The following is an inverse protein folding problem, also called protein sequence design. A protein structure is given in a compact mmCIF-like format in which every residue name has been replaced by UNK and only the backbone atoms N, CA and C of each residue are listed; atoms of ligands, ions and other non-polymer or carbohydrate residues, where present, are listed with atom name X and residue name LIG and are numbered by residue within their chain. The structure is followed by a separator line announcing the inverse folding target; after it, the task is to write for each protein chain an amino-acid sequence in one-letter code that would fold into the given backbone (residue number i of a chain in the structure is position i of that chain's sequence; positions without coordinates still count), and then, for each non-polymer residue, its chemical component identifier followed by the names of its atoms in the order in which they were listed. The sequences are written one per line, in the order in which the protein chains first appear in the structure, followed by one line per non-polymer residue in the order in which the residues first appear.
data_IF_006898690305
#
_entry.id   IF_006898690305
#
_cell.length_a   1.000
_cell.length_b   1.000
_cell.length_c   1.000
_cell.angle_alpha   90.00
_cell.angle_beta   90.00
_cell.angle_gamma   90.00
#
_symmetry.space_group_name_H-M   'P 1'
#
loop_
_entity.id
_entity.type
_entity.pdbx_description
1 polymer ?
#
# COMPACT_ATOMS: atom_id res chain seq x y z
N UNK A 1 15.54 -13.28 -9.36
CA UNK A 1 15.80 -12.17 -8.13
C UNK A 1 16.91 -11.73 -9.21
N UNK A 2 17.92 -11.69 -10.18
CA UNK A 2 18.28 -11.42 -10.73
C UNK A 2 18.52 -11.59 -12.35
N UNK A 3 18.51 -10.40 -13.45
CA UNK A 3 18.49 -10.77 -14.46
C UNK A 3 20.17 -10.64 -15.26
N UNK A 4 20.57 -10.20 -16.33
CA UNK A 4 21.93 -10.19 -16.58
C UNK A 4 22.21 -8.57 -16.43
N UNK A 5 20.71 -7.80 -16.29
CA UNK A 5 20.75 -6.06 -16.40
C UNK A 5 20.68 -6.04 -14.33
N UNK A 6 20.74 -6.60 -13.29
CA UNK A 6 20.74 -6.69 -11.80
C UNK A 6 18.93 -6.87 -11.48
N UNK A 7 18.80 -6.14 -10.44
CA UNK A 7 17.37 -6.67 -9.77
C UNK A 7 16.29 -6.79 -10.28
N UNK A 8 15.55 -7.34 -10.28
CA UNK A 8 14.19 -7.32 -10.99
C UNK A 8 13.25 -6.60 -10.12
N UNK A 9 12.65 -5.26 -10.52
CA UNK A 9 11.63 -4.77 -9.85
C UNK A 9 10.65 -4.74 -10.47
N UNK A 10 9.63 -5.45 -9.37
CA UNK A 10 8.04 -5.79 -9.98
C UNK A 10 6.82 -4.52 -10.45
N UNK A 11 7.45 -4.85 -12.01
CA UNK A 11 6.34 -4.29 -13.09
C UNK A 11 4.35 -4.38 -12.99
N UNK A 12 4.37 -5.36 -12.11
CA UNK A 12 3.26 -6.22 -12.42
C UNK A 12 1.79 -5.30 -11.08
N UNK A 13 2.30 -4.19 -10.42
CA UNK A 13 1.40 -3.92 -9.60
C UNK A 13 0.10 -2.93 -9.48
N UNK A 14 0.22 -2.75 -10.85
CA UNK A 14 -0.94 -1.98 -11.83
C UNK A 14 -2.27 -2.95 -11.54
N UNK A 15 -2.13 -4.25 -12.05
CA UNK A 15 -3.03 -5.42 -12.28
C UNK A 15 -3.44 -6.13 -11.47
N UNK A 16 -2.66 -5.99 -10.03
CA UNK A 16 -3.18 -6.03 -9.30
C UNK A 16 -4.07 -5.41 -7.97
N UNK A 17 -4.24 -3.83 -8.15
CA UNK A 17 -5.24 -2.68 -8.05
C UNK A 17 -6.20 -2.62 -8.68
N UNK A 18 -6.33 -3.06 -10.15
CA UNK A 18 -7.31 -3.50 -10.90
C UNK A 18 -8.18 -4.33 -10.51
N UNK A 19 -7.69 -6.05 -10.29
CA UNK A 19 -8.61 -7.10 -10.01
C UNK A 19 -8.74 -6.43 -8.54
N UNK A 20 -8.43 -5.70 -7.58
CA UNK A 20 -9.07 -5.52 -6.24
C UNK A 20 -9.87 -4.49 -5.80
N UNK A 21 -9.62 -3.55 -6.78
CA UNK A 21 -10.48 -1.92 -6.49
C UNK A 21 -12.16 -2.39 -7.50
N UNK A 22 -12.95 -1.63 -6.63
CA UNK A 22 -13.75 -1.29 -6.95
C UNK A 22 -14.55 -0.01 -7.34
N UNK A 23 -14.45 0.70 -8.50
CA UNK A 23 -14.70 1.64 -8.98
C UNK A 23 -16.12 2.22 -8.48
N UNK A 24 -16.27 3.40 -7.68
CA UNK A 24 -17.51 3.71 -7.80
C UNK A 24 -17.72 5.68 -8.44
N UNK A 25 -19.09 5.76 -8.91
CA UNK A 25 -18.82 6.99 -8.86
C UNK A 25 -19.12 8.18 -8.16
N UNK A 26 -18.30 9.38 -8.02
CA UNK A 26 -18.30 10.73 -6.90
C UNK A 26 -19.71 10.64 -6.60
N UNK A 27 -20.68 10.70 -7.36
CA UNK A 27 -22.26 11.05 -6.92
C UNK A 27 -22.62 9.79 -5.62
N UNK A 28 -21.97 8.65 -5.72
CA UNK A 28 -22.57 7.23 -5.00
C UNK A 28 -21.53 7.43 -3.91
N UNK A 29 -20.42 7.81 -4.01
CA UNK A 29 -18.91 7.82 -2.83
C UNK A 29 -19.35 8.74 -1.22
N UNK A 30 -20.44 9.55 -1.46
CA UNK A 30 -20.95 10.26 -0.59
C UNK A 30 -19.99 11.31 0.09
N UNK A 31 -20.45 12.40 0.85
CA UNK A 31 -19.04 13.59 1.31
C UNK A 31 -18.45 13.04 2.31
N UNK A 32 -17.13 13.55 2.27
CA UNK A 32 -16.11 12.89 3.37
C UNK A 32 -16.70 13.98 4.78
N UNK A 33 -16.09 13.89 5.71
CA UNK A 33 -16.39 14.38 6.91
C UNK A 33 -14.46 14.69 7.31
N UNK A 34 -13.55 13.94 6.99
CA UNK A 34 -12.45 13.79 7.28
C UNK A 34 -11.41 13.18 5.79
N UNK A 35 -10.40 14.31 5.47
CA UNK A 35 -10.00 14.05 4.04
C UNK A 35 -8.86 13.76 4.77
N UNK A 36 -8.06 12.53 4.42
CA UNK A 36 -6.59 12.52 4.76
C UNK A 36 -5.65 12.39 3.25
N UNK A 37 -4.72 13.13 3.38
CA UNK A 37 -3.66 13.27 2.03
C UNK A 37 -1.94 12.92 2.03
N UNK A 38 -2.15 11.91 1.29
CA UNK A 38 -0.80 12.05 1.19
C UNK A 38 -0.19 13.58 0.38
N UNK A 39 1.18 14.37 1.52
CA UNK A 39 1.74 15.16 1.13
C UNK A 39 2.42 15.60 0.18
N UNK A 40 3.15 14.15 -0.04
CA UNK A 40 4.21 13.83 -1.45
C UNK A 40 3.49 13.83 -2.76
N UNK A 41 2.54 13.11 -2.33
CA UNK A 41 1.92 12.63 -3.76
C UNK A 41 1.00 13.96 -4.10
N UNK A 42 0.71 14.54 -3.52
CA UNK A 42 -0.03 15.90 -3.58
C UNK A 42 0.53 17.26 -4.31
N UNK A 43 2.01 17.26 -3.40
CA UNK A 43 2.85 18.55 -4.45
C UNK A 43 3.11 17.97 -5.69
N UNK A 44 3.68 16.44 -5.79
CA UNK A 44 3.62 15.73 -7.36
C UNK A 44 2.72 16.12 -8.62
N UNK A 45 1.28 16.66 -8.30
CA UNK A 45 0.68 17.07 -8.70
C UNK A 45 0.46 18.29 -9.11
N UNK A 46 0.98 19.22 -8.13
CA UNK A 46 0.95 21.21 -8.23
C UNK A 46 2.29 21.51 -9.43
N UNK A 47 1.37 21.92 -10.93
CA UNK A 47 2.87 22.12 -11.17
C UNK A 47 3.17 23.30 -10.86
N UNK A 48 4.93 23.30 -11.39
CA UNK A 48 5.26 24.38 -10.90
C UNK A 48 5.63 25.54 -11.95
N UNK A 49 5.16 26.72 -11.91
CA UNK A 49 4.44 27.83 -12.73
C UNK A 49 5.70 28.11 -13.63
N UNK A 50 5.65 27.67 -14.80
CA UNK A 50 6.38 27.99 -16.11
C UNK A 50 7.50 29.29 -16.16
N UNK A 51 6.38 30.37 -15.47
CA UNK A 51 7.21 31.96 -15.55
C UNK A 51 6.73 32.20 -13.94
N UNK A 52 7.45 31.64 -13.07
CA UNK A 52 6.81 32.06 -11.49
C UNK A 52 7.97 31.79 -10.36
N UNK A 53 7.66 32.35 -9.10
CA UNK A 53 8.79 32.02 -7.69
C UNK A 53 8.22 30.90 -7.02
N UNK A 54 9.02 30.27 -6.40
CA UNK A 54 8.47 29.60 -5.49
C UNK A 54 7.39 29.99 -4.28
N UNK A 55 7.19 31.35 -4.14
CA UNK A 55 6.56 31.44 -3.67
C UNK A 55 4.80 31.35 -4.18
N UNK A 56 4.53 31.39 -5.64
CA UNK A 56 3.63 31.50 -6.32
C UNK A 56 3.14 29.44 -6.63
N UNK A 57 4.50 28.98 -6.31
CA UNK A 57 3.92 27.28 -5.79
C UNK A 57 3.52 27.52 -4.96
N UNK A 58 4.25 28.08 -3.51
CA UNK A 58 3.66 27.67 -2.61
C UNK A 58 2.06 28.26 -2.53
N UNK A 59 1.70 29.44 -2.76
CA UNK A 59 0.19 29.99 -3.21
C UNK A 59 -0.38 28.54 -3.78
N UNK A 60 0.06 27.89 -4.59
CA UNK A 60 -0.95 27.24 -5.40
C UNK A 60 -0.94 25.64 -4.62
N UNK A 61 -0.37 25.52 -3.78
CA UNK A 61 -0.06 24.58 -2.81
C UNK A 61 -1.13 25.13 -1.62
N UNK A 62 -0.64 26.51 -0.92
CA UNK A 62 -2.68 26.65 -0.05
C UNK A 62 -3.36 26.66 -0.65
N UNK A 63 -3.77 27.63 -2.21
CA UNK A 63 -5.10 27.62 -2.60
C UNK A 63 -5.91 25.93 -3.05
N UNK A 64 -4.95 24.71 -3.17
CA UNK A 64 -5.20 23.89 -2.93
C UNK A 64 -5.66 22.71 -1.36
N UNK A 65 -5.19 23.10 -0.73
CA UNK A 65 -5.29 22.74 0.63
C UNK A 65 -6.70 23.23 1.01
N UNK A 66 -6.48 25.05 0.61
CA UNK A 66 -7.84 25.38 1.14
C UNK A 66 -8.90 24.89 0.84
N UNK A 67 -9.18 24.32 -0.41
CA UNK A 67 -10.35 23.72 -1.46
C UNK A 67 -10.56 22.46 -0.37
N UNK A 68 -9.48 21.75 -0.21
CA UNK A 68 -9.90 20.70 0.80
C UNK A 68 -10.32 20.79 2.39
N UNK A 69 -9.95 21.82 2.80
CA UNK A 69 -10.60 22.73 4.35
C UNK A 69 -11.28 23.04 4.13
N UNK A 70 -12.35 23.36 2.57
CA UNK A 70 -13.71 23.95 2.30
C UNK A 70 -14.74 23.08 3.06
N UNK A 71 -14.26 21.94 2.71
CA UNK A 71 -15.48 20.55 2.48
C UNK A 71 -15.07 19.62 3.76
N UNK A 72 -14.15 19.29 4.29
CA UNK A 72 -13.76 18.47 5.27
C UNK A 72 -12.46 18.70 6.59
N UNK A 73 -12.15 18.27 7.55
CA UNK A 73 -11.09 18.24 7.96
C UNK A 73 -10.17 17.30 7.60
N UNK A 74 -8.71 18.05 7.70
CA UNK A 74 -8.01 17.74 6.66
C UNK A 74 -6.11 17.15 7.25
N UNK A 75 -6.43 16.02 7.31
CA UNK A 75 -5.03 15.46 7.55
C UNK A 75 -4.07 15.16 6.75
N UNK A 76 -3.07 16.35 6.70
CA UNK A 76 -2.21 16.27 6.00
C UNK A 76 -0.50 15.74 6.19
N UNK A 77 -0.22 14.27 5.75
CA UNK A 77 1.05 13.38 6.06
C UNK A 77 2.06 13.81 4.94
N UNK A 78 3.30 13.36 5.44
CA UNK A 78 4.57 13.84 4.74
C UNK A 78 5.42 12.55 4.98
N UNK A 79 6.11 11.61 4.45
CA UNK A 79 7.71 11.08 4.56
C UNK A 79 7.95 11.66 5.97
N UNK A 80 9.16 10.46 7.20
CA UNK A 80 9.73 11.48 7.89
C UNK A 80 10.99 11.52 7.85
N UNK A 81 11.36 12.32 6.10
CA UNK A 81 12.67 11.95 5.41
C UNK A 81 13.28 13.56 6.19
N UNK A 82 14.58 13.78 6.48
CA UNK A 82 15.25 15.10 7.91
C UNK A 82 16.07 16.17 7.09
N UNK A 83 15.68 17.04 7.53
CA UNK A 83 16.19 18.33 7.39
C UNK A 83 15.49 19.40 5.70
N UNK A 84 14.48 19.24 5.72
CA UNK A 84 13.74 20.41 4.79
C UNK A 84 12.60 20.09 4.59
N UNK A 85 11.83 20.20 6.08
CA UNK A 85 10.60 20.43 5.98
C UNK A 85 9.50 21.48 6.02
N UNK A 86 8.77 21.50 5.46
CA UNK A 86 7.88 22.72 5.03
C UNK A 86 7.30 23.67 6.37
N UNK A 87 7.45 23.74 7.62
CA UNK A 87 6.76 23.71 9.04
C UNK A 87 6.77 25.42 8.86
N UNK A 88 6.72 25.88 8.13
CA UNK A 88 5.93 27.01 8.57
C UNK A 88 4.97 27.47 7.62
N UNK A 89 3.90 26.74 7.65
CA UNK A 89 2.26 27.25 7.07
C UNK A 89 1.80 27.85 8.26
N UNK A 90 2.06 29.21 8.20
CA UNK A 90 0.84 29.87 8.96
C UNK A 90 -0.46 30.17 8.25
N UNK A 91 -1.29 29.09 8.14
CA UNK A 91 -2.49 29.63 7.61
C UNK A 91 -3.42 30.17 8.53
N UNK A 92 -3.58 31.54 7.72
CA UNK A 92 -4.56 32.43 8.65
C UNK A 92 -5.94 31.66 8.27
N UNK A 93 -6.38 31.20 9.62
CA UNK A 93 -7.75 30.81 9.91
C UNK A 93 -8.47 29.66 9.09
N UNK A 94 -8.92 28.54 9.33
CA UNK A 94 -9.82 27.21 8.98
C UNK A 94 -11.06 27.88 9.44
N UNK A 95 -12.00 28.69 8.74
CA UNK A 95 -13.20 28.92 9.58
C UNK A 95 -14.02 27.93 9.94
N UNK A 96 -14.03 26.59 9.94
CA UNK A 96 -15.01 25.35 10.19
C UNK A 96 -14.27 23.94 10.99
N UNK A 97 -12.99 23.80 9.95
CA UNK A 97 -12.61 22.65 9.89
C UNK A 97 -11.29 22.60 10.27
N UNK A 98 -10.74 21.54 11.00
CA UNK A 98 -8.85 21.73 11.43
C UNK A 98 -7.82 21.04 10.54
N UNK A 99 -7.03 21.51 10.64
CA UNK A 99 -5.54 20.73 9.65
C UNK A 99 -4.98 20.58 10.64
N UNK A 100 -4.82 18.63 10.64
CA UNK A 100 -3.97 18.01 11.33
C UNK A 100 -2.31 17.80 9.97
N UNK A 101 -1.22 18.42 10.78
CA UNK A 101 0.24 18.10 9.82
C UNK A 101 1.33 17.52 10.44
N UNK A 102 1.26 15.65 9.98
CA UNK A 102 2.56 15.15 10.66
C UNK A 102 3.41 14.81 9.51
N UNK A 103 5.07 15.14 10.11
CA UNK A 103 5.77 15.23 9.15
C UNK A 103 6.97 14.90 10.08
N UNK A 104 8.09 15.60 10.22
CA UNK A 104 9.08 14.94 10.65
C UNK A 104 9.26 14.74 12.40
N UNK A 105 8.27 15.51 12.77
CA UNK A 105 7.93 15.21 14.15
C UNK A 105 7.18 14.19 14.27
N UNK A 106 7.05 12.28 15.34
CA UNK A 106 6.47 11.61 15.79
C UNK A 106 5.56 12.46 16.19
N UNK A 107 4.43 13.19 16.73
CA UNK A 107 3.73 13.97 17.05
C UNK A 107 2.89 15.00 16.51
N UNK A 108 1.86 14.32 15.49
CA UNK A 108 1.04 15.58 14.84
C UNK A 108 1.07 16.70 15.18
N UNK A 109 0.85 17.87 14.67
CA UNK A 109 0.32 19.32 15.06
C UNK A 109 -1.20 19.42 14.02
N UNK A 110 -1.82 19.66 15.41
CA UNK A 110 -3.34 20.47 14.57
C UNK A 110 -3.65 21.47 14.91
N UNK A 111 -4.05 22.23 13.70
CA UNK A 111 -3.86 24.31 13.91
C UNK A 111 -5.50 23.90 13.36
N UNK A 112 -6.27 24.45 14.37
CA UNK A 112 -7.46 25.49 14.38
C UNK A 112 -7.58 26.77 14.31
N UNK A 113 -8.57 27.41 14.38
CA UNK A 113 -8.80 29.22 13.76
C UNK A 113 -8.08 29.76 15.29
N UNK A 114 -7.53 29.13 16.12
CA UNK A 114 -7.06 30.30 17.73
C UNK A 114 -6.27 29.24 18.30
N UNK A 115 -5.97 28.00 17.88
CA UNK A 115 -4.58 27.38 18.96
C UNK A 115 -4.20 26.09 17.95
N UNK A 116 -2.82 26.02 18.09
CA UNK A 116 -1.74 24.77 17.95
C UNK A 116 -2.09 24.11 19.10
N UNK A 117 -2.04 23.06 18.72
CA UNK A 117 -1.69 21.65 19.58
C UNK A 117 -1.41 20.68 19.00
N UNK A 118 -0.70 19.70 19.78
CA UNK A 118 -0.36 18.63 19.41
C UNK A 118 -1.23 17.24 19.95
N UNK A 119 -1.23 16.59 18.86
CA UNK A 119 -2.16 15.43 18.95
C UNK A 119 -1.16 14.13 19.74
N UNK A 120 -1.11 14.43 20.75
CA UNK A 120 -0.10 13.13 21.46
C UNK A 120 -0.88 12.03 21.07
N UNK A 121 -2.41 11.91 21.09
CA UNK A 121 -3.10 10.54 20.90
C UNK A 121 -2.80 9.91 19.39
N UNK A 122 -2.23 10.48 18.49
CA UNK A 122 -2.17 10.25 16.71
C UNK A 122 -0.49 10.04 16.91
N UNK A 123 0.73 10.13 17.92
CA UNK A 123 1.97 10.00 17.88
C UNK A 123 1.82 8.55 17.36
N UNK A 124 2.95 8.86 16.33
CA UNK A 124 3.32 6.89 15.75
C UNK A 124 4.70 7.24 15.36
N UNK A 125 5.39 6.09 15.72
CA UNK A 125 7.21 6.31 14.82
C UNK A 125 7.58 6.20 13.68
N UNK A 126 6.91 5.74 13.16
CA UNK A 126 7.11 4.85 11.73
C UNK A 126 7.10 6.32 10.95
N UNK A 127 7.77 5.42 10.03
CA UNK A 127 8.74 6.67 8.78
C UNK A 127 7.74 6.82 7.47
N UNK A 128 7.22 5.79 6.79
CA UNK A 128 7.07 6.00 6.04
C UNK A 128 5.11 6.15 6.00
N UNK A 129 4.65 7.55 5.02
CA UNK A 129 3.51 8.37 5.20
C UNK A 129 2.62 7.38 5.11
N UNK A 130 2.64 6.19 4.15
CA UNK A 130 1.60 5.05 3.69
C UNK A 130 1.21 4.33 5.40
N UNK A 131 1.91 4.26 5.93
CA UNK A 131 1.72 3.51 7.61
C UNK A 131 1.21 4.52 8.34
N UNK A 132 1.81 6.02 8.16
CA UNK A 132 1.18 6.82 9.31
C UNK A 132 -0.27 7.33 8.50
N UNK A 133 -0.63 7.19 7.57
CA UNK A 133 -2.20 7.63 6.78
C UNK A 133 -2.96 6.15 7.54
N UNK A 134 -2.65 5.07 6.71
CA UNK A 134 -3.28 3.67 7.80
C UNK A 134 -3.59 4.12 8.95
N UNK A 135 -2.76 4.26 9.99
CA UNK A 135 -2.92 4.44 11.48
C UNK A 135 -4.06 5.18 11.69
N UNK A 136 -3.51 6.76 10.91
CA UNK A 136 -4.76 7.60 11.19
C UNK A 136 -5.86 7.83 10.91
N UNK A 137 -6.53 6.84 9.83
CA UNK A 137 -7.48 6.86 9.26
C UNK A 137 -8.40 5.38 10.23
N UNK A 138 -7.66 4.66 10.38
CA UNK A 138 -8.18 4.29 11.96
C UNK A 138 -8.58 4.35 12.81
N UNK A 139 -7.83 5.98 13.40
CA UNK A 139 -7.87 6.47 14.40
C UNK A 139 -9.55 7.28 14.06
N UNK A 140 -9.33 7.69 12.95
CA UNK A 140 -10.72 8.57 12.39
C UNK A 140 -11.53 7.93 12.36
N UNK A 141 -11.46 6.50 11.59
CA UNK A 141 -12.42 6.06 11.46
C UNK A 141 -13.21 5.34 12.90
N UNK A 142 -12.47 5.01 14.11
CA UNK A 142 -12.90 4.88 15.54
C UNK A 142 -13.93 6.12 15.91
N UNK A 143 -13.53 7.45 15.26
CA UNK A 143 -14.63 8.52 15.76
C UNK A 143 -16.21 8.26 15.05
N UNK A 144 -16.03 7.40 14.08
CA UNK A 144 -17.59 6.79 12.85
C UNK A 144 -17.59 8.42 12.01
N UNK A 145 -16.52 8.86 11.59
CA UNK A 145 -16.91 9.70 10.59
C UNK A 145 -16.50 9.22 9.12
N UNK A 146 -17.40 9.30 7.88
CA UNK A 146 -16.92 9.29 6.36
C UNK A 146 -15.40 9.56 6.26
N UNK A 147 -14.62 8.75 5.62
CA UNK A 147 -13.16 9.50 5.38
C UNK A 147 -12.67 9.05 4.10
N UNK A 148 -12.15 10.26 3.22
CA UNK A 148 -11.53 10.38 2.35
C UNK A 148 -10.10 10.13 2.55
N UNK A 149 -9.33 9.31 1.52
CA UNK A 149 -7.61 9.48 1.20
C UNK A 149 -7.17 9.54 0.04
N UNK A 150 -6.68 10.74 -0.19
CA UNK A 150 -6.54 11.37 -1.16
C UNK A 150 -4.93 10.85 -1.62
N UNK A 151 -4.70 10.22 -2.44
CA UNK A 151 -3.54 9.65 -3.04
C UNK A 151 -2.89 9.37 -4.22
N UNK A 152 -1.68 10.39 -5.59
CA UNK A 152 -1.69 9.37 -6.91
C UNK A 152 -0.80 8.61 -7.10
N UNK A 153 0.11 8.13 -5.80
CA UNK A 153 1.55 8.05 -6.22
C UNK A 153 1.55 7.03 -7.05
N UNK A 154 2.27 7.55 -8.23
CA UNK A 154 1.76 6.85 -9.85
C UNK A 154 3.11 6.13 -10.17
N UNK A 155 4.41 5.97 -9.66
CA UNK A 155 5.61 5.02 -9.52
C UNK A 155 4.88 4.16 -8.15
N UNK A 156 3.54 4.40 -7.78
CA UNK A 156 3.35 3.63 -6.62
C UNK A 156 2.22 2.82 -7.27
N UNK A 157 1.88 2.11 -7.90
CA UNK A 157 0.81 1.28 -7.67
C UNK A 157 1.69 -0.06 -6.49
N UNK A 158 2.60 0.41 -5.77
CA UNK A 158 3.00 0.09 -4.49
C UNK A 158 2.22 0.73 -3.53
N UNK A 159 1.92 1.80 -3.39
CA UNK A 159 1.11 2.09 -2.26
C UNK A 159 -0.48 2.20 -2.28
N UNK A 160 -1.31 2.16 -4.18
CA UNK A 160 -2.57 2.37 -3.79
C UNK A 160 -3.42 0.45 -3.37
N UNK A 161 -1.40 -0.17 -3.63
CA UNK A 161 -1.77 -1.90 -3.34
C UNK A 161 -1.40 -1.89 -1.99
N UNK A 162 -0.54 -1.78 -1.44
CA UNK A 162 0.33 -1.31 -0.16
C UNK A 162 -0.45 -0.79 0.75
N UNK A 163 -1.02 0.34 0.68
CA UNK A 163 -2.21 1.03 1.60
C UNK A 163 -3.51 0.56 1.51
N UNK A 164 -4.07 -0.21 0.22
CA UNK A 164 -5.15 -0.33 0.26
C UNK A 164 -5.20 -2.23 0.99
N UNK A 165 -4.06 -3.07 0.55
CA UNK A 165 -4.10 -3.82 1.50
C UNK A 165 -3.75 -3.68 3.01
N UNK A 166 -3.17 -3.00 3.20
CA UNK A 166 -2.73 -2.22 4.69
C UNK A 166 -3.98 -2.22 5.05
N UNK A 167 -4.53 -0.95 4.70
CA UNK A 167 -6.22 -0.64 5.03
C UNK A 167 -7.39 -2.06 5.03
N UNK A 168 -7.62 -2.64 4.04
CA UNK A 168 -8.36 -3.48 3.98
C UNK A 168 -7.75 -4.95 5.05
N UNK A 169 -6.47 -4.71 5.26
CA UNK A 169 -6.63 -5.65 5.94
C UNK A 169 -6.47 -5.23 7.82
N UNK A 170 -6.08 -3.89 8.50
CA UNK A 170 -6.43 -3.44 9.01
C UNK A 170 -7.45 -3.18 9.88
N UNK A 171 -8.62 -2.66 8.58
CA UNK A 171 -9.69 -1.82 8.19
C UNK A 171 -10.85 -3.20 9.00
N UNK A 172 -10.70 -4.37 8.30
CA UNK A 172 -11.20 -5.81 8.55
C UNK A 172 -11.08 -6.57 9.27
N UNK A 173 -9.64 -6.26 10.67
CA UNK A 173 -9.39 -6.44 11.73
C UNK A 173 -9.72 -5.59 12.95
N UNK A 174 -10.13 -4.74 12.17
CA UNK A 174 -10.47 -3.67 13.34
C UNK A 174 -12.52 -3.62 13.74
N UNK A 175 -12.76 -4.46 12.74
CA UNK A 175 -14.24 -4.27 12.66
C UNK A 175 -15.14 -3.07 12.35
N UNK A 176 -14.22 -2.35 11.62
CA UNK A 176 -14.94 -0.76 11.39
C UNK A 176 -16.19 -0.75 9.79
N UNK A 177 -17.14 -0.29 10.25
CA UNK A 177 -18.38 -0.08 9.30
C UNK A 177 -18.15 1.03 8.41
N UNK A 178 -17.52 2.00 8.37
CA UNK A 178 -17.62 3.67 8.46
C UNK A 178 -17.25 3.99 6.87
N UNK A 179 -17.99 4.52 5.91
CA UNK A 179 -17.86 4.97 4.80
C UNK A 179 -16.03 5.23 4.28
N UNK A 180 -15.38 4.44 3.35
CA UNK A 180 -13.56 4.49 3.32
C UNK A 180 -13.51 4.26 2.01
N UNK A 181 -13.24 5.82 1.22
CA UNK A 181 -12.97 6.28 -0.37
C UNK A 181 -11.48 6.49 -0.56
N UNK A 182 -11.09 6.36 -1.60
CA UNK A 182 -9.57 6.45 -2.24
C UNK A 182 -9.83 7.55 -3.21
N UNK A 183 -9.16 8.57 -3.16
CA UNK A 183 -9.17 9.48 -5.04
C UNK A 183 -7.69 9.62 -5.10
N UNK A 184 -7.37 9.75 -6.36
CA UNK A 184 -6.61 10.71 -6.96
C UNK A 184 -6.70 12.61 -6.31
N UNK A 185 -5.48 13.12 -6.21
CA UNK A 185 -5.25 14.33 -6.00
C UNK A 185 -5.47 14.99 -7.72
N UNK A 186 -5.24 14.50 -8.33
CA UNK A 186 -6.12 14.70 -9.97
C UNK A 186 -7.13 14.42 -9.98
N UNK A 187 -8.02 15.41 -10.51
CA UNK A 187 -9.28 15.76 -10.76
C UNK A 187 -9.30 14.95 -11.65
N UNK A 188 -10.62 14.27 -11.95
CA UNK A 188 -11.44 13.47 -13.15
C UNK A 188 -10.92 11.90 -12.98
N UNK A 189 -9.90 11.54 -12.04
CA UNK A 189 -9.76 10.22 -12.11
C UNK A 189 -11.03 9.16 -11.07
N UNK A 190 -10.93 8.12 -11.32
CA UNK A 190 -11.63 7.03 -11.03
C UNK A 190 -11.72 6.88 -8.62
N UNK A 191 -12.79 7.37 -8.48
CA UNK A 191 -12.40 6.82 -7.02
C UNK A 191 -13.09 5.09 -6.50
N UNK A 192 -12.07 4.85 -5.77
CA UNK A 192 -12.10 3.54 -5.12
C UNK A 192 -12.77 3.34 -3.75
N UNK A 193 -13.74 2.74 -3.79
CA UNK A 193 -14.39 2.02 -2.73
C UNK A 193 -13.63 0.98 -2.06
N UNK A 194 -13.24 1.71 -0.84
CA UNK A 194 -12.61 0.36 -0.11
C UNK A 194 -13.21 -0.61 1.12
N UNK A 195 -14.60 0.26 1.63
CA UNK A 195 -15.28 -0.59 2.02
C UNK A 195 -16.10 -2.01 1.30
N UNK A 196 -16.31 -1.74 0.09
CA UNK A 196 -16.41 -2.95 -0.65
C UNK A 196 -15.46 -4.09 -1.05
N UNK A 197 -13.91 -3.76 -1.39
CA UNK A 197 -13.33 -5.18 -1.38
C UNK A 197 -13.44 -6.03 -0.48
N UNK A 198 -12.97 -5.82 0.69
CA UNK A 198 -13.68 -6.92 1.88
C UNK A 198 -14.43 -7.51 1.67
N UNK A 199 -15.43 -7.53 1.13
CA UNK A 199 -16.29 -8.25 1.02
C UNK A 199 -16.56 -8.89 0.40
N UNK A 200 -16.05 -8.43 -1.04
CA UNK A 200 -15.67 -9.09 -2.25
C UNK A 200 -14.49 -9.83 -2.21
N UNK A 201 -13.70 -10.08 -1.36
CA UNK A 201 -12.36 -10.40 -1.46
C UNK A 201 -12.21 -11.20 -0.07
N UNK A 202 -12.80 -11.21 1.07
CA UNK A 202 -12.55 -11.70 2.15
C UNK A 202 -12.18 -13.29 2.23
N UNK A 203 -12.41 -14.19 1.32
CA UNK A 203 -11.40 -15.00 1.30
C UNK A 203 -9.89 -15.22 1.01
N UNK A 204 -9.78 -13.64 0.53
CA UNK A 204 -7.84 -13.46 0.15
C UNK A 204 -7.44 -12.46 1.32
N UNK A 205 -8.58 -11.42 2.09
CA UNK A 205 -7.45 -10.24 2.78
C UNK A 205 -6.77 -11.05 3.58
N UNK A 206 -7.16 -11.87 4.52
CA UNK A 206 -6.17 -12.16 5.66
C UNK A 206 -4.75 -12.25 5.08
N UNK A 207 -4.90 -12.92 3.86
CA UNK A 207 -3.31 -14.00 3.40
C UNK A 207 -3.33 -12.96 2.44
N UNK A 208 -3.35 -11.70 1.93
CA UNK A 208 -3.19 -10.81 1.16
C UNK A 208 -1.88 -10.11 1.32
N UNK A 209 -1.46 -9.50 2.76
CA UNK A 209 -0.83 -9.32 2.62
C UNK A 209 0.59 -10.28 2.78
N UNK A 210 0.56 -11.24 3.77
CA UNK A 210 1.89 -12.27 3.68
C UNK A 210 2.15 -12.55 2.39
N UNK A 211 1.03 -12.82 1.18
CA UNK A 211 1.34 -13.35 -0.16
C UNK A 211 2.30 -12.15 -0.82
N UNK A 212 1.77 -10.92 -0.33
CA UNK A 212 2.75 -9.47 -1.22
C UNK A 212 3.86 -9.58 -0.44
N UNK A 213 4.43 -9.69 0.95
CA UNK A 213 5.74 -10.04 1.56
C UNK A 213 6.35 -10.84 0.95
N UNK A 214 5.91 -12.40 0.79
CA UNK A 214 6.83 -13.72 0.36
C UNK A 214 7.01 -13.12 -1.43
N UNK A 215 5.97 -12.87 -2.28
CA UNK A 215 5.85 -12.93 -3.42
C UNK A 215 6.71 -11.73 -4.38
N UNK A 216 7.45 -10.89 -2.83
CA UNK A 216 8.11 -9.39 -3.86
C UNK A 216 7.21 -8.49 -3.88
N UNK A 217 7.47 -7.18 -2.69
CA UNK A 217 7.28 -6.20 -2.30
C UNK A 217 8.40 -5.14 -3.01
N UNK A 218 7.81 -3.67 -2.25
CA UNK A 218 8.80 -2.35 -3.05
C UNK A 218 10.50 -2.88 -2.57
N UNK A 219 10.53 -3.83 -1.17
CA UNK A 219 11.93 -3.42 -0.49
C UNK A 219 12.33 -5.45 -1.05
N UNK A 220 11.57 -6.01 -0.82
CA UNK A 220 11.67 -7.48 -1.33
C UNK A 220 11.40 -7.49 -2.82
N UNK A 221 12.83 -8.33 -2.95
CA UNK A 221 12.91 -9.02 -4.84
C UNK A 221 12.01 -9.77 -5.11
N UNK A 222 11.38 -9.65 -6.67
CA UNK A 222 10.39 -10.47 -7.19
C UNK A 222 10.72 -11.91 -7.36
N UNK A 223 10.35 -12.92 -7.28
CA UNK A 223 10.39 -13.70 -8.23
C UNK A 223 10.45 -13.89 -9.96
N UNK A 224 11.62 -14.49 -10.83
CA UNK A 224 11.40 -14.03 -12.24
C UNK A 224 10.19 -14.89 -12.73
N UNK A 225 9.56 -14.59 -13.65
CA UNK A 225 8.36 -14.73 -14.24
C UNK A 225 7.08 -14.92 -13.39
N UNK A 226 7.21 -14.81 -12.05
CA UNK A 226 5.91 -14.94 -11.09
C UNK A 226 5.26 -13.22 -10.95
N UNK A 227 4.18 -13.17 -11.82
CA UNK A 227 3.20 -11.98 -11.83
C UNK A 227 2.19 -11.74 -10.54
N UNK A 228 1.63 -10.70 -10.43
CA UNK A 228 0.66 -10.81 -9.05
C UNK A 228 -0.82 -11.49 -9.38
N UNK A 229 -0.87 -11.68 -10.67
CA UNK A 229 -1.87 -11.95 -11.25
C UNK A 229 -1.90 -13.25 -10.99
N UNK A 230 -0.71 -14.48 -11.14
CA UNK A 230 -0.50 -15.75 -10.45
C UNK A 230 -1.12 -16.03 -8.97
N UNK A 231 0.04 -15.20 -8.37
CA UNK A 231 -0.49 -15.05 -6.74
C UNK A 231 -1.73 -15.20 -5.98
N UNK A 232 -2.42 -13.92 -6.89
CA UNK A 232 -4.14 -13.57 -6.16
C UNK A 232 -4.51 -15.34 -6.62
N UNK A 233 -4.23 -15.81 -8.13
CA UNK A 233 -5.03 -17.05 -8.29
C UNK A 233 -4.37 -18.02 -7.42
N UNK A 234 -3.53 -18.18 -6.98
CA UNK A 234 -3.24 -19.23 -5.74
C UNK A 234 -3.64 -19.20 -4.54
N UNK A 235 -3.81 -17.91 -4.08
CA UNK A 235 -4.40 -17.76 -2.73
C UNK A 235 -5.89 -17.88 -2.88
N UNK A 236 -6.86 -17.62 -3.68
CA UNK A 236 -7.60 -17.90 -4.54
C UNK A 236 -8.15 -19.21 -4.32
N UNK A 237 -7.16 -20.13 -4.19
CA UNK A 237 -7.00 -21.60 -4.14
C UNK A 237 -7.09 -22.06 -2.44
N UNK A 238 -6.99 -20.88 -1.74
CA UNK A 238 -7.26 -21.33 -0.16
C UNK A 238 -5.82 -21.84 0.52
N UNK A 239 -5.10 -21.26 -0.14
CA UNK A 239 -3.74 -21.54 0.45
C UNK A 239 -3.56 -20.23 1.53
N UNK A 240 -3.82 -20.90 2.87
CA UNK A 240 -3.26 -19.62 4.07
C UNK A 240 -2.08 -19.31 4.27
N UNK A 241 -1.97 -18.22 4.53
CA UNK A 241 -0.30 -17.53 5.03
C UNK A 241 -0.42 -16.57 6.38
N UNK A 242 -1.48 -17.10 7.19
CA UNK A 242 -2.00 -16.14 8.13
C UNK A 242 -1.00 -16.03 9.32
N UNK A 243 -0.24 -17.41 9.57
CA UNK A 243 0.80 -18.01 10.12
C UNK A 243 1.78 -16.61 9.81
N UNK A 244 2.45 -15.88 8.28
CA UNK A 244 3.35 -15.02 8.67
C UNK A 244 3.29 -13.56 8.79
N UNK A 245 4.61 -13.64 9.99
CA UNK A 245 4.07 -12.18 10.50
C UNK A 245 3.35 -12.49 12.28
N UNK A 246 3.13 -13.80 12.49
CA UNK A 246 2.84 -14.14 13.98
C UNK A 246 3.63 -14.17 14.95
N UNK A 247 4.52 -13.63 15.43
CA UNK A 247 5.59 -13.48 16.16
C UNK A 247 5.57 -15.03 17.37
N UNK A 248 4.78 -15.22 17.53
CA UNK A 248 4.11 -16.71 18.60
C UNK A 248 4.47 -17.43 17.97
N UNK A 249 4.24 -17.57 16.32
CA UNK A 249 4.11 -18.72 15.75
C UNK A 249 5.27 -19.71 15.27
N UNK A 250 5.60 -20.96 15.88
CA UNK A 250 6.63 -21.62 15.63
C UNK A 250 7.10 -21.69 14.05
N UNK A 251 8.36 -21.71 13.87
CA UNK A 251 8.87 -21.33 12.65
C UNK A 251 8.46 -22.26 11.27
N UNK A 252 8.20 -23.46 11.80
CA UNK A 252 7.45 -24.93 10.72
C UNK A 252 6.08 -24.29 10.58
N UNK A 253 5.54 -23.88 11.16
CA UNK A 253 3.84 -23.13 10.87
C UNK A 253 4.30 -21.77 9.72
N UNK A 254 5.14 -21.16 9.93
CA UNK A 254 5.52 -20.24 9.02
C UNK A 254 5.90 -20.68 7.92
N UNK A 255 6.91 -21.89 7.71
CA UNK A 255 7.41 -21.77 6.55
C UNK A 255 6.90 -23.35 5.56
N UNK A 256 6.11 -23.99 5.94
CA UNK A 256 5.23 -25.28 5.33
C UNK A 256 3.95 -24.69 4.91
N UNK A 257 3.26 -23.85 5.28
CA UNK A 257 2.29 -22.64 4.06
C UNK A 257 3.46 -21.94 3.29
N UNK A 258 4.41 -21.21 3.84
CA UNK A 258 4.98 -20.42 2.68
C UNK A 258 5.58 -21.06 1.31
N UNK A 259 6.00 -22.56 1.81
CA UNK A 259 6.76 -23.26 0.64
C UNK A 259 5.62 -23.72 0.11
N UNK A 260 4.56 -24.13 0.28
CA UNK A 260 3.29 -24.89 -0.45
C UNK A 260 2.63 -23.74 -0.89
N UNK A 261 2.46 -22.76 -0.59
CA UNK A 261 2.33 -21.27 -1.62
C UNK A 261 3.07 -20.92 -2.90
N UNK A 262 3.96 -20.77 -2.32
CA UNK A 262 5.36 -20.15 -3.68
C UNK A 262 5.31 -21.89 -4.83
N UNK A 263 5.32 -22.74 -3.94
CA UNK A 263 5.27 -23.84 -5.02
C UNK A 263 4.15 -24.30 -5.85
N UNK A 264 3.20 -24.01 -5.59
CA UNK A 264 2.08 -23.51 -5.88
C UNK A 264 2.20 -22.59 -6.92
N UNK A 265 2.94 -21.36 -7.22
CA UNK A 265 2.88 -20.08 -7.71
C UNK A 265 3.45 -20.87 -9.11
N UNK A 266 4.24 -21.78 -8.87
CA UNK A 266 5.13 -22.48 -9.91
C UNK A 266 4.28 -23.57 -10.52
N UNK A 267 2.63 -24.01 -10.10
CA UNK A 267 2.60 -25.23 -10.61
C UNK A 267 2.20 -26.19 -10.25
N UNK A 268 3.14 -26.69 -9.19
CA UNK A 268 3.45 -27.63 -7.96
C UNK A 268 2.41 -27.45 -6.86
N UNK A 269 1.76 -28.64 -7.13
CA UNK A 269 0.40 -28.32 -6.09
C UNK A 269 0.87 -28.99 -4.38
N UNK A 270 1.49 -30.40 -4.56
CA UNK A 270 2.14 -30.66 -3.16
C UNK A 270 3.15 -31.18 -3.50
N UNK A 271 3.78 -29.98 -2.65
CA UNK A 271 5.17 -30.15 -1.80
C UNK A 271 5.93 -29.71 -1.18
N UNK A 272 6.60 -30.41 0.10
CA UNK A 272 6.87 -29.97 1.55
C UNK A 272 8.32 -29.34 0.83
N UNK A 273 8.92 -29.71 -0.13
CA UNK A 273 10.21 -28.85 0.21
C UNK A 273 10.63 -28.26 -1.57
N UNK A 274 11.19 -26.61 -1.17
CA UNK A 274 11.35 -25.99 -2.16
C UNK A 274 12.78 -26.39 -3.29
N UNK A 275 13.16 -27.08 -2.63
CA UNK A 275 14.74 -28.10 -3.61
C UNK A 275 13.95 -28.83 -4.34
N UNK A 276 13.07 -29.58 -3.79
CA UNK A 276 12.40 -30.86 -4.54
C UNK A 276 11.45 -30.28 -5.85
N UNK A 277 10.77 -28.65 -5.68
CA UNK A 277 9.70 -28.01 -6.43
C UNK A 277 10.87 -27.48 -7.97
N UNK A 278 11.71 -26.76 -6.99
CA UNK A 278 13.01 -26.34 -8.03
C UNK A 278 13.74 -27.91 -9.21
N UNK A 279 13.27 -28.55 -8.53
CA UNK A 279 14.01 -29.97 -9.67
C UNK A 279 12.63 -30.15 -10.58
N UNK A 280 11.69 -30.33 -9.77
CA UNK A 280 10.42 -30.65 -10.58
C UNK A 280 10.14 -29.81 -11.84
N UNK A 281 9.72 -28.35 -12.01
CA UNK A 281 9.96 -27.23 -12.60
C UNK A 281 11.00 -26.93 -13.59
N UNK A 282 12.86 -27.59 -13.14
CA UNK A 282 13.32 -27.70 -14.07
C UNK A 282 13.12 -28.56 -15.26
N UNK A 283 12.87 -29.99 -14.54
CA UNK A 283 12.73 -31.47 -15.33
C UNK A 283 11.66 -30.75 -16.78
N UNK A 284 10.22 -30.06 -16.29
CA UNK A 284 9.79 -30.14 -16.97
C UNK A 284 9.60 -28.66 -17.90
N UNK A 285 11.00 -27.96 -17.84
CA UNK A 285 11.52 -27.21 -18.68
C UNK A 285 12.23 -27.80 -19.53
N UNK A 286 13.57 -28.51 -19.64
CA UNK A 286 14.26 -28.92 -20.02
C UNK A 286 13.14 -30.73 -21.02
N UNK A 287 11.75 -30.98 -20.07
CA UNK A 287 11.39 -31.97 -20.87
C UNK A 287 11.10 -31.30 -22.10
N UNK A 288 10.85 -30.82 -22.38
CA UNK A 288 10.09 -29.98 -23.37
C UNK A 288 11.03 -29.74 -24.88
N UNK A 289 11.86 -30.38 -25.02
CA UNK A 289 13.02 -30.68 -26.17
C UNK A 289 13.53 -29.51 -26.39
N UNK A 290 13.97 -28.56 -25.68
CA UNK A 290 14.60 -26.95 -26.02
C UNK A 290 16.27 -27.43 -26.22
N UNK A 291 16.18 -26.73 -27.42
CA UNK A 291 18.16 -26.50 -27.33
C UNK A 291 18.87 -26.38 -26.63
N UNK A 292 18.27 -25.40 -25.62
CA UNK A 292 19.17 -24.90 -24.58
C UNK A 292 18.54 -24.92 -23.31
N UNK A 293 19.66 -24.91 -22.37
CA UNK A 293 19.37 -24.62 -20.39
C UNK A 293 18.31 -23.60 -20.19
N UNK A 294 17.17 -24.26 -19.41
CA UNK A 294 16.50 -23.27 -18.92
C UNK A 294 16.68 -21.79 -18.27
N UNK A 295 16.49 -20.66 -18.38
CA UNK A 295 17.19 -19.75 -17.72
C UNK A 295 16.92 -20.06 -16.26
N UNK A 296 18.17 -20.01 -15.64
CA UNK A 296 17.76 -20.73 -13.64
C UNK A 296 17.59 -19.54 -12.98
N UNK A 297 17.17 -18.24 -13.68
CA UNK A 297 16.19 -17.03 -12.89
C UNK A 297 14.68 -17.62 -12.70
N UNK A 298 14.71 -18.50 -13.80
CA UNK A 298 12.60 -18.45 -13.74
C UNK A 298 12.61 -20.34 -12.98
N UNK A 299 13.28 -20.62 -11.99
CA UNK A 299 13.28 -22.05 -11.31
C UNK A 299 12.96 -21.19 -9.95
N UNK A 300 12.02 -21.83 -9.08
CA UNK A 300 12.06 -21.48 -7.51
C UNK A 300 13.28 -21.42 -6.73
N UNK A 301 13.00 -20.77 -5.61
CA UNK A 301 14.32 -20.80 -4.70
C UNK A 301 14.78 -22.42 -4.67
N UNK A 302 16.29 -22.29 -3.89
CA UNK A 302 15.79 -23.78 -2.82
C UNK A 302 15.77 -23.53 -1.30
N UNK A 303 15.54 -24.40 -0.61
CA UNK A 303 15.19 -24.33 0.29
C UNK A 303 15.75 -23.72 1.40
N UNK A 304 17.12 -23.66 1.22
CA UNK A 304 18.00 -22.60 1.99
C UNK A 304 17.89 -21.32 2.02
N UNK A 305 17.84 -21.06 0.31
CA UNK A 305 17.87 -19.55 0.06
C UNK A 305 16.51 -18.87 0.08
N UNK A 306 15.72 -19.88 0.31
CA UNK A 306 13.89 -19.44 0.96
C UNK A 306 14.07 -19.35 2.05
N UNK A 307 15.02 -20.19 3.19
CA UNK A 307 14.66 -20.04 5.26
C UNK A 307 15.21 -18.82 4.54
N UNK A 308 16.49 -18.56 4.14
CA UNK A 308 17.05 -17.09 4.67
C UNK A 308 16.65 -15.75 4.64
N UNK A 309 15.30 -15.96 3.74
CA UNK A 309 14.66 -14.71 3.30
C UNK A 309 13.31 -14.91 4.32
N UNK A 310 12.59 -15.61 4.97
CA UNK A 310 11.37 -15.62 5.04
C UNK A 310 11.66 -15.68 6.78
#
# INVERSE_FOLDING_TARGET
MFTEDGMQICKAKSTLKKSLQVEVSRRNAGDADVTVIDGSALLWTIHWPADGTVADFIDNVKARLISYLSESDLYLIFDRYYDYSIKLFHLRGTTKHKLVVTGEDSCPIELSMEERRSRYELENPQEEADTIIVQQVLACAGEAHPISVVSDDTDVCVCVTQMCVLLLHHYHQAGLDVPLIMESPRKERAIVDIKVPPSKHSEIVENLLPAHAISGCDTVVSYYGLGKGSVIKVLKAGYQLSAIGNMDAPFQQVLDPATAFISACYGIKENTDMSHTRLLVWGEKNGKGHMSAPNLAALPPTNEAFIENV
#
